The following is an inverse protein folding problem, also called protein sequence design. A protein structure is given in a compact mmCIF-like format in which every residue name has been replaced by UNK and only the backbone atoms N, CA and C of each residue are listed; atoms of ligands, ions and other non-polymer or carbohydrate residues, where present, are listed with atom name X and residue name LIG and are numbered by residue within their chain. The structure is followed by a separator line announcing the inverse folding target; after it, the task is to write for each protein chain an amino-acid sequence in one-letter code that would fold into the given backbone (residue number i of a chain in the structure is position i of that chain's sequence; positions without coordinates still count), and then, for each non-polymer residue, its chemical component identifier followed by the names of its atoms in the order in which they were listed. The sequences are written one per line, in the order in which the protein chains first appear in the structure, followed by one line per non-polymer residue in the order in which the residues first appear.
data_IF_236191385772
#
_entry.id   IF_236191385772
#
_cell.length_a   1.000
_cell.length_b   1.000
_cell.length_c   1.000
_cell.angle_alpha   90.00
_cell.angle_beta   90.00
_cell.angle_gamma   90.00
#
_symmetry.space_group_name_H-M   'P 1'
#
loop_
_entity.id
_entity.type
_entity.pdbx_description
1 polymer ?
#
# COMPACT_ATOMS: atom_id res chain seq x y z
N UNK A 1 7.23 -6.80 5.44
CA UNK A 1 8.82 -6.37 4.75
C UNK A 1 8.55 -5.10 3.79
N UNK A 2 9.13 -4.53 3.52
CA UNK A 2 8.99 -3.67 2.26
C UNK A 2 10.30 -4.06 0.95
N UNK A 3 9.90 -4.04 -0.20
CA UNK A 3 9.96 -4.12 -1.50
C UNK A 3 10.41 -3.69 -2.36
N UNK A 4 11.44 -3.20 -3.24
CA UNK A 4 11.32 -2.55 -4.38
C UNK A 4 10.85 -3.18 -5.38
N UNK A 5 10.51 -3.15 -6.42
CA UNK A 5 9.31 -4.01 -7.48
C UNK A 5 9.18 -3.02 -8.65
N UNK A 6 9.52 -4.26 -9.64
CA UNK A 6 9.24 -3.54 -10.93
C UNK A 6 7.84 -4.06 -10.96
N UNK A 7 7.00 -3.04 -11.83
CA UNK A 7 5.52 -3.40 -11.90
C UNK A 7 5.06 -3.06 -13.51
N UNK A 8 3.71 -3.63 -13.88
CA UNK A 8 3.32 -3.35 -15.73
C UNK A 8 2.00 -2.51 -14.74
N UNK A 9 1.49 -1.90 -15.75
CA UNK A 9 -0.02 -1.09 -15.32
C UNK A 9 -0.64 -0.84 -16.66
N UNK A 10 -1.66 -1.21 -16.66
CA UNK A 10 -1.88 -0.95 -18.61
C UNK A 10 -3.16 0.07 -18.01
N UNK A 11 -2.79 1.39 -18.76
CA UNK A 11 -3.54 2.77 -18.65
C UNK A 11 -4.29 3.04 -19.94
N UNK A 12 -5.84 2.73 -19.64
CA UNK A 12 -6.46 3.25 -20.75
C UNK A 12 -6.76 5.01 -20.65
N UNK A 13 -6.61 5.36 -22.04
CA UNK A 13 -7.08 7.04 -22.57
C UNK A 13 -7.94 7.18 -23.73
N UNK A 14 -8.82 8.18 -23.02
CA UNK A 14 -9.38 8.79 -23.83
C UNK A 14 -8.96 9.59 -25.38
N UNK A 15 -9.43 9.31 -26.45
CA UNK A 15 -8.98 10.09 -27.85
C UNK A 15 -8.79 11.80 -26.94
N UNK A 16 -9.61 12.69 -26.59
CA UNK A 16 -9.88 13.47 -26.31
C UNK A 16 -8.10 14.37 -24.96
N UNK A 17 -7.70 13.48 -25.36
CA UNK A 17 -6.80 13.45 -23.70
C UNK A 17 -5.41 13.44 -24.73
N UNK A 18 -5.41 13.16 -26.23
CA UNK A 18 -3.91 12.73 -26.99
C UNK A 18 -3.64 14.03 -27.27
N UNK A 19 -3.22 14.80 -26.69
CA UNK A 19 -2.59 16.15 -26.48
C UNK A 19 -0.85 15.93 -26.26
N UNK A 20 -0.56 17.40 -26.29
CA UNK A 20 0.76 17.21 -25.86
C UNK A 20 1.28 16.85 -24.72
N UNK A 21 0.25 17.87 -24.00
CA UNK A 21 0.27 16.77 -22.53
C UNK A 21 -0.29 15.45 -22.01
N UNK A 22 -0.27 14.44 -22.98
CA UNK A 22 -0.50 12.95 -22.96
C UNK A 22 0.40 12.44 -22.10
N UNK A 23 1.74 12.64 -21.80
CA UNK A 23 2.66 12.13 -21.26
C UNK A 23 2.41 12.61 -19.56
N UNK A 24 2.34 13.54 -19.52
CA UNK A 24 2.13 14.00 -17.97
C UNK A 24 0.53 13.57 -17.45
N UNK A 25 -0.23 13.21 -18.07
CA UNK A 25 -1.45 13.21 -17.82
C UNK A 25 -1.42 11.71 -17.77
N UNK A 26 -0.67 10.33 -18.33
CA UNK A 26 -0.45 9.53 -17.75
C UNK A 26 0.51 9.19 -16.61
N UNK A 27 1.31 9.76 -16.05
CA UNK A 27 2.02 9.56 -15.19
C UNK A 27 1.13 10.21 -13.63
N UNK A 28 -0.12 11.33 -14.20
CA UNK A 28 -0.46 11.57 -12.53
C UNK A 28 -1.56 10.37 -12.66
N UNK A 29 -2.18 10.04 -13.56
CA UNK A 29 -3.20 8.91 -13.61
C UNK A 29 -2.79 7.77 -12.62
N UNK A 30 -0.96 7.15 -13.58
CA UNK A 30 -0.73 6.15 -13.11
C UNK A 30 -0.70 6.18 -11.52
N UNK A 31 -0.16 7.18 -10.83
CA UNK A 31 0.48 8.06 -9.11
C UNK A 31 -1.65 7.77 -8.69
N UNK A 32 -2.54 7.88 -9.05
CA UNK A 32 -3.62 8.05 -8.86
C UNK A 32 -4.15 6.53 -8.65
N UNK A 33 -3.89 5.40 -9.76
CA UNK A 33 -4.27 4.38 -9.97
C UNK A 33 -3.65 3.07 -9.76
N UNK A 34 -2.83 3.24 -8.73
CA UNK A 34 -1.64 2.53 -8.23
C UNK A 34 -1.40 3.00 -6.59
N UNK A 35 -1.44 4.53 -6.04
CA UNK A 35 -0.79 4.42 -5.18
C UNK A 35 -1.36 4.17 -4.14
N UNK A 36 -1.63 3.57 -3.27
CA UNK A 36 -2.18 3.19 -1.67
C UNK A 36 -3.08 1.74 -2.57
N UNK A 37 -2.74 0.77 -3.75
CA UNK A 37 -3.72 -0.12 -3.77
C UNK A 37 -2.96 -1.11 -3.33
N UNK A 38 -3.93 -2.53 -3.13
CA UNK A 38 -3.56 -3.92 -2.46
C UNK A 38 -3.80 -4.47 -3.33
N UNK A 39 -2.59 -5.74 -3.71
CA UNK A 39 -3.31 -6.26 -4.87
C UNK A 39 -2.39 -7.61 -3.91
N UNK A 40 -3.52 -8.74 -3.45
CA UNK A 40 -3.05 -9.84 -2.47
C UNK A 40 -1.46 -11.10 -3.49
N UNK A 41 -1.12 -10.44 -4.62
CA UNK A 41 0.31 -11.14 -5.12
C UNK A 41 1.16 -10.21 -4.92
N UNK A 42 1.01 -9.05 -4.96
CA UNK A 42 1.98 -8.12 -5.00
C UNK A 42 2.17 -7.50 -3.32
N UNK A 43 1.19 -7.19 -2.41
CA UNK A 43 1.36 -6.86 -1.41
C UNK A 43 0.26 -5.38 -1.77
N UNK A 44 0.66 -4.57 -0.65
CA UNK A 44 -0.01 -3.12 -0.58
C UNK A 44 1.16 -2.08 -1.34
N UNK A 45 0.83 -1.56 -2.48
CA UNK A 45 1.73 -0.52 -2.91
C UNK A 45 1.46 0.82 -2.62
N UNK A 46 3.21 1.30 -1.65
CA UNK A 46 3.01 2.49 -1.29
C UNK A 46 3.44 3.30 -1.43
N UNK A 47 4.25 3.67 -2.82
CA UNK A 47 4.40 4.64 -3.64
C UNK A 47 5.26 3.96 -5.13
N UNK A 48 5.03 5.16 -5.89
CA UNK A 48 5.83 5.22 -7.51
C UNK A 48 7.02 5.67 -7.00
N UNK A 49 8.42 4.79 -7.06
CA UNK A 49 9.45 5.85 -6.89
C UNK A 49 10.08 6.44 -8.54
N UNK A 50 9.82 5.54 -9.62
CA UNK A 50 10.31 5.67 -10.72
C UNK A 50 9.46 5.10 -11.79
N UNK A 51 9.13 5.81 -13.09
CA UNK A 51 8.61 5.36 -13.97
C UNK A 51 9.76 5.02 -15.09
N UNK A 52 9.73 3.56 -15.48
CA UNK A 52 11.20 3.11 -15.84
C UNK A 52 10.62 3.69 -17.97
N UNK A 53 9.54 2.77 -18.19
CA UNK A 53 9.11 3.29 -19.64
C UNK A 53 7.78 3.21 -19.70
N UNK A 54 7.26 4.33 -20.96
CA UNK A 54 5.85 4.17 -21.32
C UNK A 54 6.10 3.77 -22.48
N UNK A 55 5.09 2.46 -22.41
CA UNK A 55 4.66 1.56 -24.16
C UNK A 55 4.05 2.36 -25.20
N UNK A 56 4.37 1.86 -25.86
CA UNK A 56 3.65 2.64 -27.57
C UNK A 56 2.03 2.49 -27.60
N UNK A 57 1.35 3.22 -27.22
CA UNK A 57 0.21 3.13 -26.87
C UNK A 57 -0.29 2.53 -28.05
N UNK A 58 -1.87 1.58 -28.12
CA UNK A 58 -2.57 0.65 -28.78
C UNK A 58 -3.67 1.27 -28.80
N UNK A 59 -4.31 1.49 -29.93
CA UNK A 59 -6.01 1.68 -30.22
C UNK A 59 -6.76 0.35 -30.13
N UNK A 60 -7.63 0.80 -29.39
CA UNK A 60 -8.72 -0.77 -28.75
C UNK A 60 -9.45 -0.66 -30.03
N UNK A 61 -9.92 -1.59 -31.35
CA UNK A 61 -10.51 -1.27 -32.09
C UNK A 61 -11.91 -1.26 -31.83
N UNK A 62 -12.89 -0.66 -31.86
CA UNK A 62 -14.18 -0.79 -31.60
C UNK A 62 -14.62 0.96 -30.48
N UNK A 63 -14.44 1.05 -29.49
CA UNK A 63 -14.24 1.96 -28.30
C UNK A 63 -13.29 3.21 -28.94
N UNK A 64 -12.21 3.17 -29.86
CA UNK A 64 -11.61 4.39 -29.96
C UNK A 64 -10.38 4.71 -28.60
N UNK A 65 -10.58 4.01 -27.50
CA UNK A 65 -9.67 3.81 -26.37
C UNK A 65 -7.92 3.59 -26.65
N UNK A 66 -7.04 4.52 -25.89
CA UNK A 66 -5.82 4.06 -26.46
C UNK A 66 -5.22 3.09 -24.71
N UNK A 67 -4.21 2.26 -24.94
CA UNK A 67 -4.29 1.00 -23.79
C UNK A 67 -2.28 1.77 -24.32
N UNK A 68 -1.76 2.14 -23.17
CA UNK A 68 -1.09 2.18 -22.74
C UNK A 68 -0.41 1.32 -21.51
N UNK A 69 0.98 0.78 -21.96
CA UNK A 69 1.66 -0.60 -20.73
C UNK A 69 2.51 0.46 -20.30
N UNK A 70 2.86 0.94 -18.71
CA UNK A 70 3.63 1.68 -18.59
C UNK A 70 4.77 0.53 -17.33
N UNK A 71 5.87 0.24 -17.34
CA UNK A 71 6.33 0.03 -16.59
C UNK A 71 6.87 0.90 -15.35
N UNK A 72 6.76 0.90 -14.06
CA UNK A 72 7.00 1.43 -13.24
C UNK A 72 7.60 0.63 -11.84
N UNK A 73 8.66 1.40 -10.98
CA UNK A 73 9.42 1.37 -9.99
C UNK A 73 8.34 1.46 -8.64
N UNK A 74 7.99 0.55 -8.23
CA UNK A 74 7.14 0.97 -6.73
C UNK A 74 8.05 0.10 -5.56
N UNK A 75 7.33 1.11 -4.02
CA UNK A 75 7.67 0.22 -3.12
C UNK A 75 6.58 -0.11 -2.58
N UNK A 76 6.75 -1.61 -2.37
CA UNK A 76 5.58 -2.39 -2.20
C UNK A 76 5.78 -2.87 -0.63
N UNK A 77 4.83 -2.68 -0.07
CA UNK A 77 5.15 -3.67 1.31
C UNK A 77 4.04 -5.15 1.75
N UNK A 78 4.83 -6.46 1.68
CA UNK A 78 4.24 -7.53 1.98
C UNK A 78 4.39 -8.40 2.73
N UNK A 79 3.36 -8.25 3.66
CA UNK A 79 3.80 -9.23 5.08
C UNK A 79 3.84 -10.62 4.98
N UNK A 80 4.63 -11.40 5.62
CA UNK A 80 4.41 -13.11 5.30
C UNK A 80 4.14 -13.16 6.86
N UNK A 81 3.60 -14.62 6.94
CA UNK A 81 3.38 -15.35 8.28
C UNK A 81 4.45 -15.54 8.62
N UNK A 82 4.67 -15.48 10.46
CA UNK A 82 5.49 -14.88 11.19
C UNK A 82 7.09 -13.99 11.01
N UNK A 83 6.36 -12.93 9.95
CA UNK A 83 7.73 -11.88 10.15
C UNK A 83 7.14 -11.23 11.53
N UNK A 84 8.53 -10.90 11.75
CA UNK A 84 8.41 -9.92 12.98
C UNK A 84 8.24 -8.76 12.91
N UNK A 85 7.08 -8.18 12.96
CA UNK A 85 7.44 -6.05 12.19
C UNK A 85 6.98 -5.66 14.30
N UNK A 86 7.73 -4.44 13.60
CA UNK A 86 7.40 -3.64 14.54
C UNK A 86 5.99 -2.94 14.05
N UNK A 87 5.03 -2.26 15.21
CA UNK A 87 3.66 -1.84 14.88
C UNK A 87 3.53 -1.07 16.33
N UNK A 88 2.36 0.04 15.60
CA UNK A 88 1.69 1.07 16.42
C UNK A 88 0.86 0.17 16.87
N UNK A 89 0.20 0.68 18.52
CA UNK A 89 -1.37 -0.11 18.78
C UNK A 89 -1.89 1.35 18.36
N UNK A 90 -3.10 1.09 17.79
CA UNK A 90 -4.53 1.98 17.78
C UNK A 90 -5.57 1.12 18.83
N UNK A 91 -5.95 0.54 18.50
CA UNK A 91 -6.95 0.03 19.42
C UNK A 91 -6.85 -1.53 20.36
N UNK A 92 -6.80 -1.25 21.86
CA UNK A 92 -6.66 -2.12 22.69
C UNK A 92 -8.17 -2.79 23.00
N UNK A 93 -7.89 -4.26 22.50
CA UNK A 93 -9.27 -4.94 22.57
C UNK A 93 -8.94 -6.76 23.57
N UNK A 94 -10.01 -7.02 24.07
CA UNK A 94 -9.85 -8.43 25.05
C UNK A 94 -9.47 -9.39 24.45
N UNK A 95 -9.02 -9.83 23.62
CA UNK A 95 -8.59 -11.00 22.85
C UNK A 95 -6.69 -10.93 22.55
N UNK A 96 -6.11 -10.59 23.66
CA UNK A 96 -4.62 -10.79 23.79
C UNK A 96 -4.59 -11.46 24.92
N UNK A 97 -3.36 -12.17 24.88
CA UNK A 97 -3.12 -13.64 25.62
C UNK A 97 -3.36 -13.33 27.14
N UNK A 98 -3.37 -14.64 27.78
CA UNK A 98 -3.36 -15.00 29.27
C UNK A 98 -2.55 -14.27 30.24
N UNK A 99 -1.56 -13.53 29.32
CA UNK A 99 -0.28 -13.40 30.64
C UNK A 99 -0.52 -11.50 31.08
N UNK A 100 -1.17 -11.18 29.81
CA UNK A 100 -1.48 -9.57 29.99
C UNK A 100 -2.91 -9.24 30.41
N UNK A 101 -3.06 -8.73 31.94
CA UNK A 101 -4.06 -7.89 32.07
C UNK A 101 -4.74 -6.67 31.58
N UNK A 102 -5.51 -6.70 31.37
CA UNK A 102 -6.73 -5.74 30.10
C UNK A 102 -7.68 -5.07 31.66
N UNK A 103 -7.10 -3.76 31.54
CA UNK A 103 -7.49 -2.97 31.93
C UNK A 103 -8.55 -2.06 31.46
N UNK A 104 -9.69 -2.33 31.86
CA UNK A 104 -10.87 -1.48 30.84
C UNK A 104 -11.11 0.20 31.49
N UNK A 105 -10.57 0.45 32.61
CA UNK A 105 -10.80 1.45 33.27
C UNK A 105 -9.37 2.70 33.04
N UNK A 106 -8.67 2.14 32.55
CA UNK A 106 -7.48 3.07 31.81
C UNK A 106 -8.37 4.44 31.01
N UNK A 107 -7.92 5.14 30.96
CA UNK A 107 -8.06 6.25 30.43
C UNK A 107 -6.70 6.73 29.81
N UNK A 108 -6.17 6.20 28.13
CA UNK A 108 -7.62 5.55 27.35
C UNK A 108 -6.76 3.74 27.90
N UNK A 109 -7.39 3.02 27.66
CA UNK A 109 -7.88 1.53 27.58
C UNK A 109 -6.26 0.55 27.58
N UNK A 110 -5.73 -0.18 28.54
CA UNK A 110 -4.40 -0.82 28.44
C UNK A 110 -3.98 -2.09 29.19
N UNK A 111 -2.99 -2.49 28.52
CA UNK A 111 -2.58 -4.08 28.71
C UNK A 111 -1.57 -4.06 30.01
N UNK A 112 -1.71 -4.49 31.19
CA UNK A 112 -0.69 -4.58 32.34
C UNK A 112 -0.42 -5.91 32.23
N UNK A 113 1.42 -5.46 32.46
CA UNK A 113 1.85 -6.90 33.15
C UNK A 113 2.93 -6.01 34.34
N UNK A 114 3.52 -7.12 35.04
CA UNK A 114 4.58 -6.82 36.06
C UNK A 114 5.30 -5.73 36.18
N UNK A 115 5.70 -5.61 34.78
CA UNK A 115 6.83 -5.05 33.87
C UNK A 115 6.90 -4.02 32.75
N UNK A 116 5.60 -4.49 32.76
CA UNK A 116 5.36 -3.19 31.48
C UNK A 116 3.43 -2.93 31.26
N UNK A 117 3.34 -1.41 30.59
CA UNK A 117 1.89 -1.14 30.47
C UNK A 117 2.14 -0.58 28.86
N UNK A 118 0.89 -1.44 28.36
CA UNK A 118 1.04 -1.00 26.80
C UNK A 118 0.00 -0.67 26.76
N UNK A 119 -0.12 0.76 26.21
CA UNK A 119 -1.35 1.25 25.42
C UNK A 119 -1.20 1.68 24.74
N UNK A 120 -2.60 2.49 23.79
CA UNK A 120 -2.21 3.35 22.73
C UNK A 120 -1.45 4.52 21.95
N UNK A 121 -0.68 3.82 20.97
CA UNK A 121 0.60 4.71 20.73
C UNK A 121 1.72 3.86 21.02
N UNK A 122 1.93 2.76 21.62
CA UNK A 122 3.05 1.95 22.11
C UNK A 122 3.01 1.05 21.29
N UNK A 123 4.68 1.27 21.02
CA UNK A 123 5.52 0.38 19.92
C UNK A 123 5.48 -0.65 20.24
N UNK A 124 5.37 -1.58 19.61
CA UNK A 124 5.21 -3.07 19.97
C UNK A 124 5.95 -4.14 18.18
N UNK A 125 6.66 -4.93 18.62
CA UNK A 125 7.19 -6.27 18.55
C UNK A 125 6.39 -7.65 18.63
N UNK A 126 5.30 -7.86 17.77
CA UNK A 126 3.95 -9.19 17.77
C UNK A 126 5.35 -10.29 17.73
N UNK A 127 5.66 -11.24 18.45
CA UNK A 127 6.89 -13.00 17.56
C UNK A 127 5.32 -13.47 17.35
#
# INVERSE_FOLDING_TARGET
MFFLKELTHIIHLHPSYFGPSMPTYLKDKLHQDVEGTCSGRFGYIITVVAIQNIGKGKVLPGSGLAEFNVKYQAIVFKPYKGEVVDAVVSTVNKLIPSDMKFDPNGNPPCYQSEDQQVRCVSRLRPR
#
